data_IF_271255379838
#
_entry.id   IF_271255379838
#
_cell.length_a   1.000
_cell.length_b   1.000
_cell.length_c   1.000
_cell.angle_alpha   90.00
_cell.angle_beta   90.00
_cell.angle_gamma   90.00
#
_symmetry.space_group_name_H-M   'P 1'
#
loop_
_entity.id
_entity.type
_entity.pdbx_description
1 polymer ?
#
# COMPACT_ATOMS: atom_id res chain seq x y z
N UNK A 1 -40.86 -2.17 31.14
CA UNK A 1 -40.28 -1.05 30.05
C UNK A 1 -39.14 -1.75 30.34
N UNK A 2 -38.36 -2.83 29.41
CA UNK A 2 -37.33 -3.18 28.98
C UNK A 2 -36.35 -2.24 28.10
N UNK A 3 -35.16 -1.92 28.95
CA UNK A 3 -34.12 -1.05 28.38
C UNK A 3 -33.41 -1.58 27.49
N UNK A 4 -33.63 -2.18 25.90
CA UNK A 4 -33.00 -2.62 25.06
C UNK A 4 -31.38 -2.09 24.78
N UNK A 5 -30.23 -2.10 24.88
CA UNK A 5 -28.85 -2.17 24.93
C UNK A 5 -28.73 -1.97 23.55
N UNK A 6 -28.70 -0.80 22.48
CA UNK A 6 -28.58 -0.98 21.42
C UNK A 6 -26.75 -1.21 21.25
N UNK A 7 -26.07 -2.44 21.03
CA UNK A 7 -24.87 -2.46 20.86
C UNK A 7 -24.28 -1.85 19.62
N UNK A 8 -23.94 -0.71 19.20
CA UNK A 8 -23.64 -0.58 18.24
C UNK A 8 -22.31 -1.30 17.14
N UNK A 9 -22.92 -2.20 16.49
CA UNK A 9 -22.45 -2.92 15.13
C UNK A 9 -21.21 -2.44 14.31
N UNK A 10 -20.38 -2.65 14.68
CA UNK A 10 -18.87 -2.58 13.93
C UNK A 10 -19.45 -2.28 12.10
N UNK A 11 -19.78 -1.16 11.80
CA UNK A 11 -19.67 -1.13 9.86
C UNK A 11 -18.40 -1.62 9.58
N UNK A 12 -18.68 -2.86 9.31
CA UNK A 12 -17.86 -2.94 8.35
C UNK A 12 -18.13 -2.60 6.91
N UNK A 13 -16.85 -1.60 6.62
CA UNK A 13 -17.36 -1.22 5.09
C UNK A 13 -16.34 -1.53 4.69
N UNK A 14 -17.27 -1.53 3.21
CA UNK A 14 -16.85 -2.50 2.21
C UNK A 14 -14.88 -2.52 2.11
N UNK A 15 -14.26 -3.05 1.96
CA UNK A 15 -12.66 -3.64 1.99
C UNK A 15 -12.58 -3.23 0.48
N UNK A 16 -12.43 -2.00 0.11
CA UNK A 16 -11.98 -1.75 -1.33
C UNK A 16 -10.77 -2.40 -1.85
N UNK A 17 -11.54 -2.94 -2.65
CA UNK A 17 -10.32 -4.05 -3.59
C UNK A 17 -9.64 -2.99 -4.87
N UNK A 18 -8.13 -2.97 -4.59
CA UNK A 18 -7.83 -2.35 -5.28
C UNK A 18 -6.76 -3.47 -6.49
N UNK A 19 -6.84 -3.76 -7.93
CA UNK A 19 -5.92 -4.41 -8.32
C UNK A 19 -5.27 -3.92 -9.81
N UNK A 20 -4.19 -4.12 -9.00
CA UNK A 20 -2.77 -3.89 -10.15
C UNK A 20 -2.38 -5.16 -11.00
N UNK A 21 -2.32 -4.75 -12.64
CA UNK A 21 -2.40 -6.03 -13.52
C UNK A 21 -0.54 -6.08 -13.71
N UNK A 22 -0.22 -6.77 -13.93
CA UNK A 22 1.24 -6.69 -14.21
C UNK A 22 1.77 -7.73 -15.75
N UNK A 23 2.27 -6.62 -16.69
CA UNK A 23 2.65 -7.19 -17.75
C UNK A 23 4.33 -7.17 -17.80
N UNK A 24 4.71 -8.24 -18.81
CA UNK A 24 5.68 -8.47 -18.98
C UNK A 24 6.48 -6.87 -19.72
N UNK A 25 8.01 -6.50 -19.09
CA UNK A 25 8.69 -5.41 -19.35
C UNK A 25 8.37 -3.95 -19.07
N UNK A 26 6.72 -4.43 -18.01
CA UNK A 26 6.17 -2.78 -17.45
C UNK A 26 7.14 -2.51 -16.36
N UNK A 27 8.03 -1.40 -16.38
CA UNK A 27 8.75 -0.55 -15.21
C UNK A 27 7.69 0.62 -15.01
N UNK A 28 6.89 0.08 -13.69
CA UNK A 28 6.13 1.52 -13.39
C UNK A 28 6.83 2.81 -12.97
N UNK A 29 8.21 3.01 -12.66
CA UNK A 29 9.12 3.39 -12.02
C UNK A 29 8.41 4.97 -11.92
N UNK A 30 7.82 5.86 -12.99
CA UNK A 30 6.85 6.83 -13.44
C UNK A 30 5.56 6.94 -13.06
N UNK A 31 5.19 6.25 -12.74
CA UNK A 31 3.35 6.44 -12.37
C UNK A 31 3.18 5.60 -10.61
N UNK A 32 2.57 6.76 -9.87
CA UNK A 32 2.14 6.73 -8.81
C UNK A 32 0.76 6.27 -8.49
N UNK A 33 0.85 5.34 -7.98
CA UNK A 33 -0.41 4.62 -7.34
C UNK A 33 -0.80 5.07 -6.00
N UNK A 34 -1.56 5.65 -5.80
CA UNK A 34 -2.02 5.96 -4.42
C UNK A 34 -2.83 4.93 -3.99
N UNK A 35 -2.82 4.28 -3.03
CA UNK A 35 -4.07 3.57 -1.98
C UNK A 35 -4.09 4.32 -0.44
N UNK A 36 -5.25 4.32 0.23
CA UNK A 36 -5.76 4.85 1.84
C UNK A 36 -5.11 3.15 2.51
N UNK A 37 -5.07 3.78 3.56
CA UNK A 37 -4.73 2.52 4.58
C UNK A 37 -6.30 1.75 4.91
N UNK A 38 -5.93 0.58 4.96
CA UNK A 38 -6.79 -0.65 5.23
C UNK A 38 -7.38 -1.15 3.44
N UNK A 39 -7.08 -0.32 2.69
CA UNK A 39 -7.07 -1.20 1.31
C UNK A 39 -6.80 -2.45 1.09
N UNK A 40 -7.57 -3.16 0.37
CA UNK A 40 -6.69 -5.05 -0.29
C UNK A 40 -6.14 -3.79 -1.45
N UNK A 41 -4.69 -4.32 -1.56
CA UNK A 41 -4.07 -4.90 -2.97
C UNK A 41 -3.81 -6.57 -3.57
N UNK A 42 -4.41 -6.27 -4.76
CA UNK A 42 -4.54 -7.26 -5.38
C UNK A 42 -3.88 -7.09 -6.95
N UNK A 43 -2.59 -8.16 -6.65
CA UNK A 43 -1.61 -8.28 -8.27
C UNK A 43 -2.25 -9.09 -9.03
N UNK A 44 -2.42 -9.02 -9.90
CA UNK A 44 -3.32 -10.20 -10.98
C UNK A 44 -2.36 -10.08 -12.31
N UNK A 45 -1.75 -10.94 -12.78
CA UNK A 45 -0.71 -11.49 -13.29
C UNK A 45 -1.37 -10.83 -14.68
N UNK A 46 -0.98 -9.98 -15.96
CA UNK A 46 -1.35 -9.81 -17.38
C UNK A 46 -1.28 -10.87 -18.14
N UNK A 47 -2.12 -10.77 -19.58
CA UNK A 47 -2.26 -11.97 -20.47
C UNK A 47 -0.53 -12.19 -21.10
N UNK A 48 0.14 -11.10 -20.79
CA UNK A 48 1.83 -11.23 -21.29
C UNK A 48 2.46 -12.52 -20.81
N UNK A 49 1.89 -12.72 -19.92
CA UNK A 49 2.56 -13.02 -18.32
C UNK A 49 1.93 -15.04 -18.90
N UNK A 50 0.93 -15.26 -19.43
CA UNK A 50 0.45 -16.70 -19.27
C UNK A 50 1.48 -17.50 -19.99
N UNK A 51 1.07 -18.98 -19.51
CA UNK A 51 2.59 -19.64 -19.90
C UNK A 51 3.55 -18.99 -18.85
N UNK A 52 3.87 -18.92 -18.31
CA UNK A 52 5.13 -17.95 -17.30
C UNK A 52 5.03 -18.86 -16.03
N UNK A 53 6.07 -18.92 -15.23
CA UNK A 53 6.21 -19.14 -13.78
C UNK A 53 6.22 -18.41 -13.57
N UNK A 54 5.68 -17.21 -12.38
CA UNK A 54 6.00 -15.56 -12.13
C UNK A 54 6.13 -15.99 -10.63
N UNK A 55 7.51 -14.58 -10.06
CA UNK A 55 7.43 -14.57 -8.22
C UNK A 55 6.93 -13.12 -8.23
N UNK A 56 6.53 -12.96 -7.32
CA UNK A 56 6.41 -11.62 -7.00
C UNK A 56 6.59 -10.91 -5.71
N UNK A 57 7.44 -9.97 -5.35
CA UNK A 57 8.66 -9.53 -4.76
C UNK A 57 8.07 -7.99 -4.11
N UNK A 58 7.92 -8.04 -2.62
CA UNK A 58 7.60 -6.34 -1.97
C UNK A 58 8.22 -6.33 -0.97
N UNK A 59 8.63 -5.51 -0.67
CA UNK A 59 9.46 -4.53 0.70
C UNK A 59 8.13 -4.45 1.55
N UNK A 60 7.16 -4.61 0.90
CA UNK A 60 5.71 -4.24 1.74
C UNK A 60 5.84 -5.57 2.92
N UNK A 61 6.12 -5.31 4.40
CA UNK A 61 5.70 -6.61 5.54
C UNK A 61 4.32 -6.97 5.12
N UNK A 62 3.52 -8.41 5.04
CA UNK A 62 2.51 -8.92 5.25
C UNK A 62 2.01 -8.83 6.45
N UNK A 63 0.70 -8.73 6.28
CA UNK A 63 -0.02 -9.08 7.89
C UNK A 63 -0.02 -10.49 8.07
N UNK A 64 1.24 -10.87 9.20
CA UNK A 64 1.90 -12.06 9.69
C UNK A 64 2.96 -12.56 9.89
N UNK A 65 4.10 -11.62 9.26
CA UNK A 65 5.05 -11.75 9.74
C UNK A 65 4.96 -11.45 11.50
N UNK A 66 5.52 -12.17 12.39
CA UNK A 66 5.42 -11.63 13.79
C UNK A 66 5.94 -10.52 14.35
N UNK A 67 5.19 -9.50 14.94
CA UNK A 67 5.66 -8.25 15.34
C UNK A 67 5.34 -6.95 14.60
N UNK A 68 5.41 -5.85 14.93
CA UNK A 68 6.16 -4.82 14.11
C UNK A 68 7.24 -4.48 13.00
N UNK A 69 7.43 -5.44 12.58
CA UNK A 69 8.73 -5.60 11.71
C UNK A 69 8.92 -4.46 11.22
N UNK A 70 10.17 -3.38 11.53
CA UNK A 70 10.58 -2.58 11.10
C UNK A 70 10.38 -2.36 9.41
N UNK A 71 10.05 -1.47 8.79
CA UNK A 71 10.34 -1.34 7.74
C UNK A 71 11.59 -0.99 6.68
N UNK A 72 12.16 -1.72 6.37
CA UNK A 72 13.27 -2.18 5.89
C UNK A 72 13.26 -1.96 4.22
N UNK A 73 13.80 -1.35 3.56
CA UNK A 73 13.71 -0.89 2.02
C UNK A 73 14.27 -1.88 1.67
N UNK A 74 15.38 -2.41 1.89
CA UNK A 74 16.42 -3.14 1.16
C UNK A 74 15.52 -4.93 1.29
N UNK A 75 15.05 -4.70 2.37
CA UNK A 75 14.39 -6.32 2.55
C UNK A 75 12.64 -6.71 1.73
N UNK A 76 12.87 -7.68 0.80
CA UNK A 76 11.95 -7.73 -0.08
C UNK A 76 10.68 -9.21 -0.21
N UNK A 77 9.99 -9.14 0.30
CA UNK A 77 9.30 -10.75 0.95
C UNK A 77 8.55 -11.68 -0.65
N UNK A 78 8.54 -12.74 -0.57
CA UNK A 78 7.84 -13.28 -1.82
C UNK A 78 6.07 -13.30 -1.35
N UNK A 79 5.60 -12.98 -2.07
CA UNK A 79 4.32 -12.60 -2.46
C UNK A 79 3.81 -14.17 -2.39
N UNK A 80 2.94 -14.74 -1.86
CA UNK A 80 1.99 -15.94 -2.02
C UNK A 80 1.05 -15.72 -3.02
N UNK A 81 0.88 -16.57 -4.18
CA UNK A 81 -0.19 -16.62 -5.12
C UNK A 81 -1.51 -16.92 -4.26
N UNK A 82 -2.62 -16.75 -4.95
CA UNK A 82 -3.96 -17.53 -4.54
C UNK A 82 -4.65 -17.87 -5.68
N UNK A 83 -5.35 -19.13 -6.39
CA UNK A 83 -5.89 -19.10 -7.50
C UNK A 83 -7.19 -20.04 -7.20
N UNK A 84 -8.68 -19.71 -7.45
CA UNK A 84 -9.92 -20.23 -7.18
C UNK A 84 -10.07 -19.81 -5.61
N UNK A 85 -9.34 -19.45 -4.95
CA UNK A 85 -9.27 -19.38 -3.10
C UNK A 85 -8.25 -20.04 -2.22
N UNK A 86 -7.79 -21.20 -3.35
CA UNK A 86 -6.36 -21.93 -3.06
C UNK A 86 -4.97 -21.07 -3.14
N UNK A 87 -4.48 -21.30 -1.86
CA UNK A 87 -2.95 -20.66 -1.62
C UNK A 87 -2.23 -21.58 -2.70
N UNK A 88 -1.32 -21.06 -3.54
CA UNK A 88 -1.09 -21.78 -4.99
C UNK A 88 0.89 -21.83 -4.54
N UNK A 89 1.37 -21.03 -3.58
CA UNK A 89 2.81 -21.06 -3.32
C UNK A 89 3.08 -19.74 -3.86
N UNK A 90 4.61 -19.63 -3.83
CA UNK A 90 5.51 -17.93 -3.91
C UNK A 90 5.77 -18.04 -5.62
N UNK A 91 5.27 -19.30 -6.18
CA UNK A 91 6.03 -19.05 -7.74
C UNK A 91 4.56 -20.09 -8.57
N UNK A 92 3.74 -19.43 -8.93
CA UNK A 92 2.59 -19.46 -9.78
C UNK A 92 2.88 -19.86 -10.93
N UNK A 93 2.32 -21.13 -12.09
CA UNK A 93 2.61 -21.16 -13.52
C UNK A 93 1.06 -20.24 -13.87
N UNK A 94 1.45 -19.38 -14.38
CA UNK A 94 -0.06 -18.33 -14.81
C UNK A 94 -0.67 -19.26 -16.26
N UNK A 95 -1.77 -19.54 -15.84
CA UNK A 95 -2.47 -20.74 -16.37
C UNK A 95 -3.99 -20.46 -17.00
N UNK A 96 -4.44 -19.61 -15.75
CA UNK A 96 -5.86 -18.74 -15.80
C UNK A 96 -5.45 -17.68 -15.45
N UNK A 97 -6.54 -16.53 -15.71
CA UNK A 97 -6.39 -15.88 -15.31
C UNK A 97 -7.16 -14.84 -14.11
N UNK A 98 -7.18 -16.00 -13.15
CA UNK A 98 -7.82 -16.09 -11.76
C UNK A 98 -7.12 -15.77 -11.00
N UNK A 99 -5.60 -16.21 -11.42
CA UNK A 99 -4.84 -16.03 -10.10
C UNK A 99 -4.17 -14.92 -9.35
N UNK A 100 -4.46 -14.07 -8.13
CA UNK A 100 -3.73 -13.01 -8.19
C UNK A 100 -3.06 -13.25 -6.87
N UNK A 101 -1.87 -12.18 -6.15
CA UNK A 101 -1.14 -12.18 -5.01
C UNK A 101 -1.96 -10.66 -4.30
N UNK A 102 -2.72 -11.27 -2.51
CA UNK A 102 -3.01 -10.44 -2.19
C UNK A 102 -2.24 -9.79 -0.91
N UNK A 103 -2.83 -8.52 -0.63
CA UNK A 103 -1.85 -7.63 0.44
C UNK A 103 -2.81 -6.47 1.26
N UNK A 104 -2.93 -6.74 2.05
CA UNK A 104 -3.75 -6.12 3.08
C UNK A 104 -2.71 -4.57 3.25
N UNK A 105 -2.99 -3.47 3.38
CA UNK A 105 -2.27 -1.93 3.08
C UNK A 105 -2.76 -1.29 4.72
N UNK A 106 -1.77 -2.02 6.04
CA UNK A 106 -2.25 -2.19 7.15
C UNK A 106 -1.14 -0.40 7.65
N UNK A 107 0.00 -0.26 6.83
CA UNK A 107 1.27 0.69 7.23
C UNK A 107 1.23 1.88 5.80
N UNK A 108 0.97 3.18 6.56
CA UNK A 108 1.24 4.32 5.59
C UNK A 108 2.74 4.41 5.00
N UNK A 109 2.96 4.35 3.52
CA UNK A 109 4.35 4.90 2.81
C UNK A 109 4.63 4.66 1.74
N UNK A 110 6.20 4.53 1.27
CA UNK A 110 6.37 4.11 -0.02
C UNK A 110 6.97 2.50 -0.40
N UNK A 111 6.83 1.85 -1.31
CA UNK A 111 6.78 0.85 -1.19
C UNK A 111 7.23 0.04 -2.29
N UNK A 112 7.60 -0.75 -3.05
CA UNK A 112 8.49 -1.13 -3.82
C UNK A 112 8.32 -2.74 -4.00
N UNK A 113 7.67 -3.17 -5.26
CA UNK A 113 7.38 -4.32 -5.86
C UNK A 113 7.87 -4.83 -7.19
N UNK A 114 8.76 -6.04 -7.34
CA UNK A 114 8.91 -6.08 -9.01
C UNK A 114 8.65 -7.83 -8.70
N UNK A 115 8.49 -8.48 -10.17
CA UNK A 115 7.93 -9.70 -10.62
C UNK A 115 9.64 -10.14 -11.35
N UNK A 116 9.79 -11.36 -11.33
CA UNK A 116 10.43 -12.16 -12.01
C UNK A 116 9.97 -13.13 -12.52
N UNK A 117 9.99 -13.88 -13.69
CA UNK A 117 9.89 -14.97 -14.17
C UNK A 117 10.87 -16.47 -14.22
N UNK A 118 10.76 -17.50 -14.07
CA UNK A 118 11.43 -18.64 -14.40
C UNK A 118 11.49 -19.32 -16.16
N UNK A 119 12.35 -17.90 -16.86
CA UNK A 119 12.54 -18.38 -18.07
C UNK A 119 13.61 -17.83 -18.47
N UNK A 120 14.48 -17.91 -19.34
CA UNK A 120 15.88 -17.79 -19.82
C UNK A 120 16.52 -16.33 -19.87
N UNK A 121 15.53 -15.43 -20.07
CA UNK A 121 15.79 -13.93 -20.11
C UNK A 121 15.39 -13.40 -18.33
N UNK A 122 15.18 -14.21 -17.54
CA UNK A 122 15.23 -14.04 -15.71
C UNK A 122 16.90 -13.70 -15.75
N UNK A 123 18.18 -13.85 -16.49
CA UNK A 123 19.07 -13.58 -16.10
C UNK A 123 19.31 -12.09 -16.94
N UNK A 124 18.79 -11.37 -16.84
CA UNK A 124 18.89 -10.28 -17.46
C UNK A 124 18.50 -9.11 -16.28
N UNK A 125 17.72 -9.27 -15.22
CA UNK A 125 17.41 -8.46 -14.11
C UNK A 125 15.70 -8.84 -13.93
N UNK A 126 14.82 -7.97 -12.98
CA UNK A 126 13.30 -8.08 -13.07
C UNK A 126 12.56 -7.57 -14.43
N UNK A 127 11.75 -8.32 -14.50
CA UNK A 127 11.04 -8.08 -15.84
C UNK A 127 9.71 -7.36 -15.59
N UNK A 128 9.34 -6.85 -14.46
CA UNK A 128 8.83 -5.18 -14.03
C UNK A 128 8.71 -5.16 -12.75
N UNK A 129 8.51 -4.04 -12.55
CA UNK A 129 8.63 -3.63 -11.25
C UNK A 129 7.64 -2.23 -11.10
N UNK A 130 7.53 -1.64 -10.46
CA UNK A 130 6.65 -0.44 -9.61
C UNK A 130 6.38 0.00 -8.49
N UNK A 131 5.85 1.40 -8.30
CA UNK A 131 6.11 1.95 -6.49
C UNK A 131 4.54 2.10 -6.26
N UNK A 132 4.03 1.98 -5.34
CA UNK A 132 2.69 2.46 -4.42
C UNK A 132 3.25 3.29 -3.40
N UNK A 133 2.01 3.96 -3.50
CA UNK A 133 2.29 4.74 -2.47
C UNK A 133 0.76 4.36 -1.19
N UNK A 134 0.78 4.17 0.34
CA UNK A 134 -0.16 3.85 0.63
C UNK A 134 -0.26 5.46 1.78
N UNK A 135 -0.79 6.32 1.86
CA UNK A 135 -1.43 7.50 2.06
C UNK A 135 -1.14 7.19 3.37
N UNK A 136 -1.08 8.18 4.53
CA UNK A 136 -1.17 8.39 6.06
C UNK A 136 -2.45 9.12 6.05
N UNK A 137 -3.21 8.35 7.12
CA UNK A 137 -4.35 8.41 7.89
C UNK A 137 -4.54 9.63 8.79
N UNK A 138 -4.21 10.76 8.24
CA UNK A 138 -4.39 11.85 9.17
C UNK A 138 -6.22 12.16 9.63
N UNK A 139 -5.98 12.49 10.97
CA UNK A 139 -7.60 12.49 11.29
C UNK A 139 -8.40 13.91 10.87
N UNK A 140 -7.76 14.13 9.28
CA UNK A 140 -8.69 15.36 8.65
C UNK A 140 -8.27 15.00 6.93
N UNK A 141 -9.07 15.17 6.25
CA UNK A 141 -8.75 14.45 4.84
C UNK A 141 -7.61 15.61 4.36
N UNK A 142 -6.86 14.92 3.15
CA UNK A 142 -5.77 15.38 2.96
C UNK A 142 -5.77 16.47 1.77
N UNK A 143 -6.66 16.55 1.37
CA UNK A 143 -7.33 17.58 0.86
C UNK A 143 -7.97 19.16 1.47
N UNK A 144 -7.80 19.08 2.72
CA UNK A 144 -8.54 20.06 3.52
C UNK A 144 -7.58 20.38 4.06
N UNK A 145 -6.10 19.98 4.06
CA UNK A 145 -4.77 20.89 4.94
C UNK A 145 -5.08 21.55 4.73
N UNK A 146 -4.90 22.64 5.29
CA UNK A 146 -3.95 24.53 4.98
C UNK A 146 -2.86 24.30 6.06
N UNK A 147 -1.77 24.94 5.42
CA UNK A 147 -0.18 25.17 6.39
C UNK A 147 -0.30 26.37 6.04
N UNK A 148 -0.14 26.92 7.23
CA UNK A 148 0.60 28.18 7.61
C UNK A 148 1.77 27.92 7.70
N UNK A 149 3.18 28.67 6.96
CA UNK A 149 4.37 28.53 7.39
C UNK A 149 4.86 30.00 8.35
N UNK A 150 5.41 29.22 9.61
CA UNK A 150 5.84 30.26 10.52
C UNK A 150 7.26 30.31 10.92
N UNK A 151 8.17 31.35 10.53
CA UNK A 151 9.22 31.58 11.00
C UNK A 151 9.93 31.74 12.40
N UNK A 152 10.55 30.89 13.24
CA UNK A 152 10.57 30.65 14.49
C UNK A 152 11.15 31.85 15.35
N UNK A 153 12.11 32.43 14.36
CA UNK A 153 13.22 33.30 14.89
C UNK A 153 12.18 34.76 14.93
N UNK A 154 11.06 34.86 13.96
CA UNK A 154 10.20 36.22 14.05
C UNK A 154 9.30 35.93 15.16
N UNK A 155 8.78 34.73 15.59
CA UNK A 155 7.87 34.58 17.02
C UNK A 155 8.43 35.60 17.81
N UNK A 156 9.41 35.69 18.32
CA UNK A 156 9.81 36.43 19.52
C UNK A 156 10.08 35.55 20.40
N UNK A 157 10.03 35.69 22.02
CA UNK A 157 10.16 34.61 22.89
C UNK A 157 9.32 33.38 23.33
N UNK A 158 9.58 32.17 23.62
CA UNK A 158 8.73 31.00 23.39
C UNK A 158 7.58 31.57 24.03
N UNK A 159 7.26 32.01 25.40
CA UNK A 159 6.03 32.34 25.74
C UNK A 159 4.96 33.35 25.11
N UNK A 160 5.36 33.92 24.08
CA UNK A 160 4.79 34.58 23.24
C UNK A 160 3.86 33.78 22.16
N UNK A 161 4.25 32.48 21.93
CA UNK A 161 4.04 31.73 20.76
C UNK A 161 2.97 31.77 20.28
N UNK A 162 2.22 31.35 21.53
CA UNK A 162 0.75 30.32 21.35
C UNK A 162 -0.06 31.54 21.29
N UNK A 163 0.01 33.06 21.55
CA UNK A 163 -0.51 34.30 20.77
C UNK A 163 -0.19 34.40 19.97
N UNK A 164 1.02 34.55 19.08
CA UNK A 164 0.83 34.14 17.71
C UNK A 164 0.29 33.31 16.85
N UNK A 165 0.58 32.06 17.20
CA UNK A 165 -0.10 31.02 16.14
C UNK A 165 -1.13 31.04 16.58
N UNK A 166 -1.99 31.56 17.93
CA UNK A 166 -3.60 31.56 17.34
C UNK A 166 -4.53 32.09 16.31
N UNK A 167 -3.46 33.66 15.62
CA UNK A 167 -4.33 33.99 14.48
C UNK A 167 -4.34 33.01 13.45
N UNK A 168 -2.98 32.21 13.73
CA UNK A 168 -3.08 30.93 12.91
C UNK A 168 -4.49 29.87 12.64
N UNK A 169 -4.86 29.43 13.82
CA UNK A 169 -6.10 28.92 13.72
C UNK A 169 -7.43 29.61 13.62
N UNK A 170 -7.20 30.95 14.11
CA UNK A 170 -8.41 31.56 13.38
C UNK A 170 -9.10 32.21 12.17
N UNK A 171 -7.47 32.22 11.52
CA UNK A 171 -7.71 32.03 10.19
C UNK A 171 -8.16 30.95 9.42
N UNK A 172 -8.51 30.05 9.69
CA UNK A 172 -8.59 28.10 9.08
C UNK A 172 -9.04 26.87 9.92
#
# INVERSE_FOLDING_TARGET
MAVESEAEGAGEAPRDVRVLTLNHGEHLDSTLFRFERGCRLQFSPGTSLLGRKVFLYTNYVPDGAEGEAEFVRNQYYALEWRCGGAAAGAGLLVADDEAHCELRLARAGSFHYYFVYDSAESRVGPQGSGWFHVAPALGVPLDGVMCQTVLAKCLGPLARWPGVLRVAREAG
#
